data_IF_902756977669
#
_entry.id   IF_902756977669
#
_cell.length_a   1.000
_cell.length_b   1.000
_cell.length_c   1.000
_cell.angle_alpha   90.00
_cell.angle_beta   90.00
_cell.angle_gamma   90.00
#
_symmetry.space_group_name_H-M   'P 1'
#
loop_
_entity.id
_entity.type
_entity.pdbx_description
1 polymer ?
#
# COMPACT_ATOMS: atom_id res chain seq x y z
N UNK A 1 -17.73 9.14 -17.51
CA UNK A 1 -16.49 8.81 -18.39
C UNK A 1 -16.53 7.84 -19.24
N UNK A 2 -15.90 7.58 -20.49
CA UNK A 2 -16.16 6.80 -21.33
C UNK A 2 -15.84 4.97 -21.02
N UNK A 3 -16.16 4.38 -21.38
CA UNK A 3 -15.84 2.55 -21.13
C UNK A 3 -14.14 2.31 -21.33
N UNK A 4 -13.82 2.88 -22.35
CA UNK A 4 -12.25 3.00 -22.59
C UNK A 4 -11.52 3.41 -21.63
N UNK A 5 -11.89 4.81 -21.41
CA UNK A 5 -11.38 5.43 -20.11
C UNK A 5 -11.16 4.32 -18.75
N UNK A 6 -12.38 4.07 -18.16
CA UNK A 6 -12.47 2.52 -17.18
C UNK A 6 -11.78 1.61 -17.21
N UNK A 7 -11.82 0.85 -18.56
CA UNK A 7 -11.10 0.18 -18.66
C UNK A 7 -9.23 0.23 -18.67
N UNK A 8 -8.81 1.21 -19.08
CA UNK A 8 -7.77 1.94 -19.34
C UNK A 8 -6.98 1.81 -17.18
N UNK A 9 -7.59 2.76 -16.79
CA UNK A 9 -8.00 3.14 -15.11
C UNK A 9 -7.88 1.77 -14.75
N UNK A 10 -8.54 0.83 -14.71
CA UNK A 10 -8.77 -0.14 -13.91
C UNK A 10 -7.36 -1.61 -14.24
N UNK A 11 -6.84 -1.22 -15.77
CA UNK A 11 -5.48 -2.05 -15.69
C UNK A 11 -4.28 -1.07 -15.12
N UNK A 12 -4.65 0.02 -14.57
CA UNK A 12 -3.46 0.89 -14.00
C UNK A 12 -3.62 0.65 -12.59
N UNK A 13 -4.57 0.68 -12.07
CA UNK A 13 -4.49 1.16 -11.02
C UNK A 13 -5.20 -0.64 -9.89
N UNK A 14 -5.56 -1.53 -10.50
CA UNK A 14 -5.15 -2.57 -9.88
C UNK A 14 -4.68 -4.01 -10.54
N UNK A 15 -3.74 -3.69 -11.38
CA UNK A 15 -2.73 -4.23 -12.28
C UNK A 15 -1.36 -3.53 -12.53
N UNK A 16 -1.38 -2.63 -13.03
CA UNK A 16 -0.03 -2.41 -13.46
C UNK A 16 0.58 -1.70 -11.97
N UNK A 17 -0.17 -0.76 -11.36
CA UNK A 17 0.35 -0.14 -10.08
C UNK A 17 0.83 -1.22 -9.02
N UNK A 18 -0.43 -2.06 -8.59
CA UNK A 18 0.19 -3.47 -8.23
C UNK A 18 1.68 -4.28 -8.27
N UNK A 19 1.76 -4.57 -9.56
CA UNK A 19 3.19 -5.12 -10.02
C UNK A 19 4.17 -4.36 -9.81
N UNK A 20 4.05 -2.95 -9.90
CA UNK A 20 5.35 -1.82 -9.75
C UNK A 20 5.53 -2.09 -8.20
N UNK A 21 4.64 -1.78 -7.44
CA UNK A 21 4.75 -2.19 -5.93
C UNK A 21 5.48 -3.29 -5.69
N UNK A 22 4.76 -4.58 -6.20
CA UNK A 22 5.31 -6.10 -5.82
C UNK A 22 6.56 -6.20 -6.15
N UNK A 23 7.37 -5.45 -6.94
CA UNK A 23 8.44 -5.71 -7.95
C UNK A 23 9.60 -4.96 -6.94
N UNK A 24 9.43 -3.70 -6.78
CA UNK A 24 9.92 -2.68 -5.48
C UNK A 24 10.32 -2.96 -4.01
N UNK A 25 8.91 -3.63 -3.65
CA UNK A 25 8.86 -3.67 -1.93
C UNK A 25 9.82 -5.49 -1.81
N UNK A 26 9.67 -6.24 -2.98
CA UNK A 26 10.87 -7.12 -2.69
C UNK A 26 12.43 -6.45 -2.46
N UNK A 27 13.02 -6.04 -2.26
CA UNK A 27 14.08 -4.46 -1.79
C UNK A 27 13.40 -3.65 -0.86
N UNK A 28 12.52 -3.84 -0.16
CA UNK A 28 11.76 -3.27 1.27
C UNK A 28 11.91 -4.07 2.28
N UNK A 29 13.33 -4.02 3.40
CA UNK A 29 13.58 -4.78 4.25
C UNK A 29 12.36 -4.86 5.41
N UNK A 30 12.24 -5.35 6.39
CA UNK A 30 11.49 -5.43 7.49
C UNK A 30 12.33 -5.89 8.61
N UNK A 31 11.57 -6.03 9.77
CA UNK A 31 12.22 -6.69 11.23
C UNK A 31 13.57 -6.07 11.71
N UNK A 32 13.58 -5.08 11.43
CA UNK A 32 15.15 -3.93 11.70
C UNK A 32 15.08 -3.07 13.24
N UNK A 33 13.14 -2.97 13.46
CA UNK A 33 12.90 -1.55 14.09
C UNK A 33 13.82 -1.35 15.53
N UNK A 34 13.92 -3.11 15.82
CA UNK A 34 14.50 -3.22 17.28
C UNK A 34 15.86 -2.97 17.64
N UNK A 35 16.54 -3.79 16.38
CA UNK A 35 17.93 -4.21 16.06
C UNK A 35 17.77 -4.65 14.82
N UNK A 36 19.23 -3.67 14.54
CA UNK A 36 20.44 -2.64 15.09
C UNK A 36 19.28 -1.49 15.44
N UNK A 37 18.26 -1.20 15.33
CA UNK A 37 17.04 0.03 15.28
C UNK A 37 17.43 0.66 14.03
N UNK A 38 16.25 1.38 13.76
CA UNK A 38 15.63 2.67 12.59
C UNK A 38 16.88 3.01 11.80
N UNK A 39 17.67 3.84 12.70
CA UNK A 39 19.03 4.64 11.66
C UNK A 39 20.17 3.96 11.11
N UNK A 40 20.48 2.65 12.37
CA UNK A 40 21.86 1.89 12.18
C UNK A 40 21.49 1.25 10.97
N UNK A 41 20.34 0.43 10.63
CA UNK A 41 20.06 -0.34 9.90
C UNK A 41 19.84 0.93 8.15
N UNK A 42 18.93 1.94 8.13
CA UNK A 42 18.86 2.12 6.60
C UNK A 42 19.71 3.11 6.66
N UNK A 43 20.80 3.63 7.34
CA UNK A 43 22.03 4.48 6.66
C UNK A 43 22.91 3.17 5.75
N UNK A 44 23.07 2.11 5.94
CA UNK A 44 24.09 1.08 5.44
C UNK A 44 23.15 0.20 4.39
N UNK A 45 23.94 0.05 3.31
CA UNK A 45 23.43 -1.06 2.27
C UNK A 45 23.69 -2.19 2.78
N UNK A 46 22.53 -3.35 2.57
CA UNK A 46 23.00 -4.36 3.08
C UNK A 46 22.73 -5.51 1.70
N UNK A 47 23.44 -6.62 1.64
CA UNK A 47 22.98 -7.43 0.61
C UNK A 47 21.99 -8.34 1.40
N UNK A 48 21.61 -9.35 0.60
CA UNK A 48 20.65 -10.36 1.06
C UNK A 48 20.73 -10.75 2.27
N UNK A 49 20.01 -10.74 3.01
CA UNK A 49 20.03 -11.09 4.82
C UNK A 49 18.27 -11.60 4.98
N UNK A 50 18.55 -12.88 5.33
CA UNK A 50 17.22 -13.82 5.09
C UNK A 50 16.49 -12.97 6.44
N UNK A 51 16.91 -12.41 7.71
CA UNK A 51 16.46 -11.57 8.90
C UNK A 51 15.51 -11.17 8.49
N UNK A 52 15.69 -9.95 7.40
CA UNK A 52 15.14 -8.45 7.27
C UNK A 52 13.98 -8.94 5.46
N UNK A 53 14.19 -10.13 5.36
CA UNK A 53 13.39 -10.68 4.12
C UNK A 53 13.34 -9.99 2.49
N UNK A 54 14.34 -8.88 2.62
CA UNK A 54 14.09 -7.97 1.07
C UNK A 54 15.30 -8.68 0.28
N UNK A 55 15.40 -8.68 -0.98
CA UNK A 55 16.34 -9.22 -1.66
C UNK A 55 17.44 -8.69 -1.89
N UNK A 56 17.86 -7.78 -0.68
CA UNK A 56 18.63 -6.74 -1.01
C UNK A 56 18.13 -5.29 -0.40
N UNK A 57 19.30 -4.96 0.18
CA UNK A 57 18.98 -3.02 0.40
C UNK A 57 19.55 -1.84 -0.12
N UNK A 58 19.69 -0.96 -0.53
CA UNK A 58 20.60 -0.36 -1.41
C UNK A 58 20.86 1.14 -0.37
N UNK A 59 20.32 1.11 0.72
CA UNK A 59 20.65 2.32 1.67
C UNK A 59 19.98 3.10 1.75
N UNK A 60 20.16 4.91 2.46
CA UNK A 60 18.84 5.75 2.39
C UNK A 60 18.31 5.94 1.04
N UNK A 61 19.20 6.02 0.13
CA UNK A 61 18.88 7.04 -1.32
C UNK A 61 17.85 5.99 -2.16
N UNK A 62 17.77 4.67 -1.74
CA UNK A 62 17.23 4.14 -2.30
C UNK A 62 15.30 3.61 -1.10
N UNK A 63 15.81 3.88 -0.06
CA UNK A 63 14.60 4.00 1.08
C UNK A 63 13.57 5.45 0.51
N UNK A 64 13.92 5.92 0.17
CA UNK A 64 13.72 7.98 -0.07
C UNK A 64 12.97 7.30 -1.65
N UNK A 65 13.84 7.21 -2.78
CA UNK A 65 12.93 6.77 -3.94
C UNK A 65 11.93 5.92 -3.86
N UNK A 66 11.59 4.65 -3.41
CA UNK A 66 10.46 3.98 -3.08
C UNK A 66 9.58 4.36 -2.68
N UNK A 67 9.47 5.11 -0.99
CA UNK A 67 8.64 5.60 -0.77
C UNK A 67 7.59 6.52 -1.73
N UNK A 68 8.82 7.98 -2.64
CA UNK A 68 8.28 8.82 -3.39
C UNK A 68 7.64 7.89 -4.57
N UNK A 69 8.10 6.96 -4.95
CA UNK A 69 7.27 5.85 -5.81
C UNK A 69 5.83 5.22 -5.40
N UNK A 70 6.08 4.56 -4.11
CA UNK A 70 5.20 4.10 -3.63
C UNK A 70 4.04 4.92 -3.53
N UNK A 71 4.46 6.30 -2.83
CA UNK A 71 3.09 7.01 -2.67
C UNK A 71 1.91 7.22 -3.85
N UNK A 72 2.05 7.46 -4.78
CA UNK A 72 1.61 7.66 -6.15
C UNK A 72 0.78 6.57 -6.55
N UNK A 73 1.36 5.31 -6.15
CA UNK A 73 1.25 3.91 -6.85
C UNK A 73 0.14 3.21 -5.82
N UNK A 74 0.19 3.88 -4.54
CA UNK A 74 -0.68 3.35 -3.58
C UNK A 74 -2.24 4.33 -3.58
N UNK A 75 -2.01 5.83 -4.38
CA UNK A 75 -3.00 6.24 -4.63
C UNK A 75 -3.96 5.58 -5.75
N UNK A 76 -3.16 4.94 -6.90
CA UNK A 76 -3.82 4.57 -8.29
C UNK A 76 -4.93 3.18 -7.17
N UNK A 77 -3.96 2.42 -6.52
CA UNK A 77 -4.39 1.45 -5.73
C UNK A 77 -6.28 1.54 -5.42
N UNK A 78 -5.79 2.83 -4.38
CA UNK A 78 -6.97 2.99 -3.60
C UNK A 78 -7.96 3.75 -4.46
N UNK A 79 -7.67 4.11 -5.63
CA UNK A 79 -8.70 4.24 -6.71
C UNK A 79 -9.53 3.43 -7.45
N UNK A 80 -8.02 2.22 -7.89
CA UNK A 80 -8.91 0.99 -8.03
C UNK A 80 -9.97 0.25 -7.29
N UNK A 81 -9.57 0.18 -6.12
CA UNK A 81 -10.20 -0.18 -4.73
C UNK A 81 -12.01 0.15 -5.29
N UNK A 82 -11.69 2.11 -4.66
CA UNK A 82 -12.83 2.49 -5.13
C UNK A 82 -13.77 2.51 -6.25
N UNK A 83 -13.18 2.12 -7.53
CA UNK A 83 -13.80 1.53 -8.75
C UNK A 83 -14.49 0.27 -8.85
N UNK A 84 -13.87 -0.60 -8.24
CA UNK A 84 -14.40 -1.85 -7.85
C UNK A 84 -15.69 -2.02 -7.75
N UNK A 85 -16.52 -1.49 -6.86
CA UNK A 85 -17.70 -1.22 -6.38
C UNK A 85 -18.36 -0.31 -6.98
N UNK A 86 -17.93 0.22 -8.15
CA UNK A 86 -19.13 1.46 -8.87
C UNK A 86 -20.24 0.51 -9.65
N UNK A 87 -21.16 1.64 -9.36
CA UNK A 87 -22.33 1.19 -9.67
C UNK A 87 -23.79 0.04 -8.78
N UNK A 88 -22.89 -0.02 -7.68
CA UNK A 88 -23.64 -0.91 -6.46
C UNK A 88 -24.51 0.39 -5.65
N UNK A 89 -25.54 0.32 -6.30
CA UNK A 89 -26.04 1.50 -5.79
C UNK A 89 -27.72 1.06 -4.39
N UNK A 90 -27.79 -0.21 -4.68
CA UNK A 90 -29.28 -0.41 -3.70
C UNK A 90 -28.98 -2.07 -2.62
N UNK A 91 -29.38 -1.61 -1.76
CA UNK A 91 -29.68 -3.18 -0.61
C UNK A 91 -28.24 -3.04 0.23
N UNK A 92 -28.18 -4.01 1.15
CA UNK A 92 -26.89 -4.85 1.70
C UNK A 92 -25.59 -4.31 1.27
N UNK A 93 -25.62 -4.68 0.06
CA UNK A 93 -24.54 -4.67 -1.23
C UNK A 93 -24.03 -2.88 -1.20
N UNK A 94 -24.65 -1.91 -1.21
CA UNK A 94 -24.44 -0.97 -1.30
C UNK A 94 -23.72 -0.40 0.29
N UNK A 95 -24.35 -0.98 1.08
CA UNK A 95 -24.10 -0.29 2.44
C UNK A 95 -22.17 -0.84 2.60
N UNK A 96 -22.18 -2.16 2.27
CA UNK A 96 -20.91 -2.64 2.13
C UNK A 96 -19.85 -1.92 1.48
N UNK A 97 -20.48 -1.45 -0.07
CA UNK A 97 -19.69 -0.85 -1.04
C UNK A 97 -19.07 0.13 -0.59
N UNK A 98 -19.74 1.50 0.07
CA UNK A 98 -19.72 2.78 0.87
C UNK A 98 -18.62 2.35 2.25
N UNK A 99 -18.55 1.53 2.68
CA UNK A 99 -17.75 0.62 4.23
C UNK A 99 -16.58 0.67 3.19
N UNK A 100 -16.51 -0.28 2.25
CA UNK A 100 -15.20 -0.15 1.79
C UNK A 100 -14.30 0.90 1.08
N UNK A 101 -15.19 1.97 0.68
CA UNK A 101 -15.15 3.50 0.50
C UNK A 101 -14.68 4.12 1.51
N UNK A 102 -15.35 4.34 2.44
CA UNK A 102 -14.55 5.21 3.49
C UNK A 102 -13.39 4.06 4.13
N UNK A 103 -13.22 2.66 4.00
CA UNK A 103 -12.26 2.48 5.20
C UNK A 103 -11.23 2.38 3.83
N UNK A 104 -11.00 2.51 2.06
CA UNK A 104 -10.17 3.02 1.57
C UNK A 104 -9.55 4.68 1.49
N UNK A 105 -10.78 5.25 1.84
CA UNK A 105 -10.07 6.94 2.09
C UNK A 105 -9.56 6.90 3.43
N UNK A 106 -9.63 6.25 4.25
CA UNK A 106 -9.14 6.46 5.72
C UNK A 106 -8.05 5.49 5.79
N UNK A 107 -7.11 4.67 4.79
CA UNK A 107 -6.32 3.98 4.61
C UNK A 107 -5.20 5.60 3.42
N UNK A 108 -6.12 5.28 2.26
CA UNK A 108 -5.48 6.80 1.81
C UNK A 108 -4.74 8.05 2.67
N UNK A 109 -5.46 8.11 3.91
CA UNK A 109 -4.77 9.21 4.87
C UNK A 109 -3.91 8.91 5.43
N UNK A 110 -4.25 7.44 6.27
CA UNK A 110 -3.03 7.30 7.12
C UNK A 110 -1.80 6.50 6.81
N UNK A 111 -1.94 5.96 5.66
CA UNK A 111 -0.46 5.67 4.40
C UNK A 111 -0.15 6.77 4.41
N UNK A 112 -0.57 8.23 3.90
CA UNK A 112 -0.06 9.43 3.18
C UNK A 112 0.93 9.62 4.72
N UNK A 113 -0.10 9.91 5.37
CA UNK A 113 0.59 10.53 7.10
C UNK A 113 1.97 9.39 7.19
N UNK A 114 1.51 8.21 7.19
CA UNK A 114 3.03 7.21 7.29
C UNK A 114 4.28 7.38 6.61
N UNK A 115 3.59 7.44 5.55
CA UNK A 115 4.60 7.28 4.35
C UNK A 115 5.52 8.85 4.46
N UNK A 116 4.81 9.69 4.67
CA UNK A 116 5.40 11.17 5.08
C UNK A 116 6.34 11.16 5.68
N UNK A 117 6.06 10.58 7.42
CA UNK A 117 6.72 10.56 8.38
C UNK A 117 8.32 9.51 8.49
N UNK A 118 7.47 7.95 8.14
CA UNK A 118 8.31 7.27 8.21
C UNK A 118 9.29 6.54 6.84
N UNK A 119 8.50 6.69 6.03
CA UNK A 119 9.18 6.38 4.11
C UNK A 119 10.11 7.85 3.87
N UNK A 120 9.42 9.03 3.59
CA UNK A 120 9.88 10.14 2.36
C UNK A 120 11.04 10.52 3.32
N UNK A 121 10.02 11.51 4.99
CA UNK A 121 10.52 12.52 5.77
C UNK A 121 11.60 12.21 6.47
N UNK A 122 11.63 10.74 6.88
CA UNK A 122 12.81 10.00 7.46
C UNK A 122 14.35 9.89 6.52
N UNK A 123 13.90 9.33 5.12
CA UNK A 123 14.58 8.98 3.98
C UNK A 123 15.43 10.08 4.10
N UNK A 124 14.96 11.44 3.69
CA UNK A 124 15.38 12.52 3.37
C UNK A 124 15.83 13.32 4.28
N UNK A 125 15.60 12.84 5.90
CA UNK A 125 16.48 13.47 6.91
C UNK A 125 17.75 12.64 7.15
N UNK A 126 17.84 11.30 6.92
CA UNK A 126 18.89 10.48 6.96
C UNK A 126 19.70 11.29 5.48
N UNK A 127 19.26 11.65 4.52
CA UNK A 127 20.45 11.94 3.60
C UNK A 127 20.49 13.32 3.69
N UNK A 128 19.65 14.32 4.49
CA UNK A 128 20.61 15.54 4.84
C UNK A 128 21.63 15.52 6.07
N UNK A 129 21.26 14.34 6.70
CA UNK A 129 22.05 14.48 8.03
C UNK A 129 23.79 13.97 7.19
N UNK A 130 23.67 13.25 5.95
CA UNK A 130 24.92 12.68 5.52
C UNK A 130 25.65 13.82 5.03
N UNK A 131 25.36 14.51 3.99
CA UNK A 131 25.01 15.99 3.23
C UNK A 131 25.74 16.72 4.50
N UNK A 132 25.04 17.11 5.19
CA UNK A 132 25.84 18.26 6.47
C UNK A 132 27.02 17.76 7.23
N UNK A 133 27.02 16.85 7.30
CA UNK A 133 28.51 15.93 8.20
C UNK A 133 29.24 16.00 7.23
N UNK A 134 29.34 15.98 6.11
CA UNK A 134 30.23 15.78 4.94
C UNK A 134 30.70 17.31 4.57
N UNK A 135 29.53 18.56 4.81
CA UNK A 135 30.14 19.49 4.21
C UNK A 135 30.33 20.32 5.41
N UNK A 136 31.06 19.72 6.59
CA UNK A 136 31.06 19.88 8.25
C UNK A 136 30.53 21.21 8.79
N UNK A 137 28.68 21.09 8.57
CA UNK A 137 28.39 21.91 8.54
C UNK A 137 26.93 21.30 10.09
N UNK A 138 27.47 20.05 9.87
CA UNK A 138 26.69 19.79 11.51
C UNK A 138 28.02 19.10 12.26
N UNK A 139 28.39 19.41 13.32
CA UNK A 139 28.63 18.50 14.32
C UNK A 139 28.48 17.40 14.93
N UNK A 140 29.21 16.45 15.49
CA UNK A 140 29.01 15.08 15.58
C UNK A 140 27.92 15.12 16.75
N UNK A 141 28.07 15.92 17.65
CA UNK A 141 27.35 16.00 18.40
C UNK A 141 25.88 16.20 17.67
N UNK A 142 25.35 17.09 17.39
CA UNK A 142 24.19 17.69 16.57
C UNK A 142 23.87 16.64 15.60
N UNK A 143 24.26 15.49 15.18
CA UNK A 143 24.53 14.58 14.38
C UNK A 143 23.84 13.49 15.31
N UNK A 144 24.64 13.37 16.30
CA UNK A 144 23.87 12.24 17.34
C UNK A 144 22.26 12.69 18.04
N UNK A 145 22.17 13.65 17.81
CA UNK A 145 21.27 14.31 18.92
C UNK A 145 19.78 14.18 17.30
N UNK A 146 20.39 14.41 16.35
CA UNK A 146 19.16 14.39 15.26
C UNK A 146 18.86 12.74 15.27
N UNK A 147 20.49 12.36 15.50
CA UNK A 147 20.29 10.68 15.14
C UNK A 147 19.20 9.96 16.31
N UNK A 148 19.13 10.80 17.66
CA UNK A 148 18.62 9.94 18.68
C UNK A 148 17.09 10.42 18.85
N UNK A 149 16.52 11.63 17.80
CA UNK A 149 15.57 11.76 17.16
C UNK A 149 14.44 11.04 16.48
N UNK A 150 15.39 10.76 15.71
CA UNK A 150 14.87 10.15 14.37
C UNK A 150 14.42 8.94 14.92
N UNK A 151 15.70 8.21 15.80
CA UNK A 151 14.77 6.70 16.43
C UNK A 151 13.84 6.66 16.94
N UNK A 152 13.90 7.52 17.99
CA UNK A 152 12.18 7.91 19.16
C UNK A 152 11.14 8.06 18.37
N UNK A 153 11.76 8.90 16.79
CA UNK A 153 10.38 9.03 16.19
C UNK A 153 9.75 7.96 15.89
N UNK A 154 10.60 6.81 14.95
CA UNK A 154 10.36 5.73 14.87
C UNK A 154 9.59 4.92 15.52
N UNK A 155 10.02 5.17 16.83
CA UNK A 155 9.06 4.02 18.15
C UNK A 155 7.93 4.62 18.62
N UNK A 156 7.74 6.13 18.32
CA UNK A 156 6.60 6.65 19.09
C UNK A 156 4.69 5.68 18.26
N UNK A 157 4.31 5.85 19.20
CA UNK A 157 3.07 4.92 19.32
C UNK A 157 2.13 5.87 18.93
N UNK A 158 2.01 6.64 18.27
CA UNK A 158 1.08 7.54 17.72
C UNK A 158 1.33 7.98 16.30
N UNK A 159 3.06 8.19 15.90
CA UNK A 159 3.43 8.68 14.29
C UNK A 159 4.39 7.79 14.09
N UNK A 160 5.34 6.81 14.70
CA UNK A 160 6.41 6.25 14.47
C UNK A 160 6.01 5.50 13.17
N UNK A 161 7.02 4.26 13.38
CA UNK A 161 6.93 2.89 12.04
C UNK A 161 6.01 1.59 12.53
N UNK A 162 6.15 0.80 12.38
CA UNK A 162 5.91 -0.79 12.54
C UNK A 162 4.94 -0.42 13.97
N UNK A 163 3.76 -0.67 14.18
CA UNK A 163 2.85 -1.18 15.60
C UNK A 163 2.51 0.39 16.31
N UNK A 164 2.86 1.90 15.30
CA UNK A 164 1.99 2.99 15.77
C UNK A 164 0.43 2.86 15.58
N UNK A 165 -0.13 4.21 15.97
CA UNK A 165 -1.61 4.45 16.03
C UNK A 165 -1.88 4.82 14.01
N UNK A 166 -1.11 5.59 13.40
CA UNK A 166 -1.20 5.73 12.07
C UNK A 166 -1.39 4.55 10.97
N UNK A 167 0.01 3.51 11.21
CA UNK A 167 0.63 2.42 10.69
C UNK A 167 -0.70 1.63 11.21
N UNK A 168 -1.02 1.07 12.52
CA UNK A 168 -2.12 0.21 12.69
C UNK A 168 -3.51 0.43 11.63
N UNK A 169 -3.62 1.84 11.96
CA UNK A 169 -5.27 2.68 11.48
C UNK A 169 -4.91 2.12 10.22
N UNK A 170 -4.21 2.28 9.61
CA UNK A 170 -3.88 2.30 7.31
C UNK A 170 -4.02 0.78 7.59
N UNK A 171 -3.21 -0.34 8.24
CA UNK A 171 -3.16 -1.55 7.84
C UNK A 171 -4.46 -2.31 8.02
N UNK A 172 -5.30 -2.03 9.25
CA UNK A 172 -6.40 -2.33 9.15
C UNK A 172 -7.97 -1.77 8.52
N UNK A 173 -7.45 -1.28 7.63
CA UNK A 173 -8.49 -0.19 7.07
C UNK A 173 -8.33 -0.51 5.57
N UNK A 174 -6.77 -1.11 5.24
CA UNK A 174 -6.93 -1.63 3.80
C UNK A 174 -7.46 -3.06 4.00
N UNK A 175 -7.50 -3.65 5.17
CA UNK A 175 -8.14 -4.99 5.41
C UNK A 175 -9.46 -4.86 5.17
N UNK A 176 -9.79 -4.25 5.77
CA UNK A 176 -11.69 -3.90 5.60
C UNK A 176 -12.19 -2.99 4.39
N UNK A 177 -11.01 -2.39 3.90
CA UNK A 177 -11.60 -2.02 2.43
C UNK A 177 -11.43 -3.60 1.51
N UNK A 178 -10.51 -4.34 1.39
CA UNK A 178 -10.15 -5.82 0.69
C UNK A 178 -11.24 -6.41 1.05
N UNK A 179 -11.64 -7.12 2.65
CA UNK A 179 -13.25 -7.63 2.54
C UNK A 179 -14.28 -7.40 2.04
N UNK A 180 -14.48 -5.83 2.28
CA UNK A 180 -15.72 -5.05 1.77
C UNK A 180 -15.48 -5.15 0.23
N UNK A 181 -15.05 -4.75 -0.38
CA UNK A 181 -14.70 -4.89 -1.80
C UNK A 181 -15.19 -6.37 -2.15
N UNK A 182 -15.01 -7.38 -1.56
CA UNK A 182 -14.65 -9.06 -2.01
C UNK A 182 -16.87 -8.96 -2.08
N UNK A 183 -16.91 -8.71 -0.28
CA UNK A 183 -18.46 -9.08 0.11
C UNK A 183 -19.24 -8.43 -0.87
N UNK A 184 -19.05 -7.10 -1.47
CA UNK A 184 -20.01 -6.25 -1.86
C UNK A 184 -20.11 -6.77 -3.20
N UNK A 185 -19.06 -7.28 -4.11
CA UNK A 185 -18.87 -7.84 -5.47
C UNK A 185 -19.35 -9.46 -5.30
N UNK A 186 -19.14 -10.08 -4.13
CA UNK A 186 -20.28 -11.51 -4.31
C UNK A 186 -21.41 -11.55 -4.34
N UNK A 187 -22.31 -10.12 -3.24
CA UNK A 187 -23.36 -10.32 -2.94
C UNK A 187 -24.34 -9.47 -4.21
N UNK A 188 -23.48 -8.89 -5.10
CA UNK A 188 -23.80 -8.46 -6.93
C UNK A 188 -23.64 -9.95 -7.52
N UNK A 189 -23.18 -10.84 -7.11
CA UNK A 189 -22.11 -11.60 -8.39
C UNK A 189 -21.44 -11.00 -9.08
N UNK A 190 -20.60 -10.28 -9.54
CA UNK A 190 -19.94 -9.28 -10.61
C UNK A 190 -18.70 -9.96 -10.63
N UNK A 191 -18.10 -10.92 -9.68
CA UNK A 191 -16.59 -11.80 -9.59
C UNK A 191 -16.65 -13.07 -9.16
N UNK A 192 -16.10 -13.64 -9.94
CA UNK A 192 -15.84 -15.12 -9.39
C UNK A 192 -14.99 -15.75 -8.07
N UNK A 193 -15.93 -16.55 -7.25
CA UNK A 193 -15.29 -16.49 -5.81
C UNK A 193 -13.33 -16.59 -5.71
N UNK A 194 -12.42 -17.60 -6.62
CA UNK A 194 -11.28 -17.15 -6.35
C UNK A 194 -10.61 -16.24 -6.61
N UNK A 195 -11.34 -15.15 -7.38
CA UNK A 195 -11.07 -13.60 -7.27
C UNK A 195 -10.89 -12.69 -5.97
N UNK A 196 -12.38 -13.30 -5.44
CA UNK A 196 -12.69 -12.65 -3.78
C UNK A 196 -11.97 -12.98 -2.85
N UNK A 197 -11.34 -14.48 -2.74
CA UNK A 197 -10.54 -14.88 -2.07
C UNK A 197 -8.84 -14.23 -1.82
N UNK A 198 -8.10 -14.17 -3.19
CA UNK A 198 -7.13 -13.66 -3.40
C UNK A 198 -7.13 -12.16 -3.33
N UNK A 199 -8.48 -10.92 -3.29
CA UNK A 199 -8.48 -10.08 -2.88
C UNK A 199 -8.58 -9.69 -1.09
N UNK A 200 -9.25 -10.81 -0.65
CA UNK A 200 -9.29 -10.70 0.93
C UNK A 200 -7.52 -11.15 1.15
N UNK A 201 -7.44 -12.47 0.74
CA UNK A 201 -5.85 -12.35 1.26
C UNK A 201 -4.74 -11.35 0.72
N UNK A 202 -4.73 -10.54 -0.51
CA UNK A 202 -4.06 -9.15 -0.62
C UNK A 202 -4.41 -8.34 0.86
N UNK A 203 -5.45 -7.83 1.64
CA UNK A 203 -5.79 -7.08 2.42
C UNK A 203 -5.33 -8.10 3.77
N UNK A 204 -5.23 -8.84 3.90
CA UNK A 204 -4.35 -9.79 4.71
C UNK A 204 -2.64 -9.56 5.19
N UNK A 205 -2.22 -9.97 3.59
CA UNK A 205 -0.83 -9.48 3.97
C UNK A 205 -0.63 -7.92 3.92
N UNK A 206 -1.07 -6.92 2.97
CA UNK A 206 -0.60 -5.87 3.93
C UNK A 206 -0.95 -4.99 5.04
N UNK A 207 -2.21 -5.84 5.84
CA UNK A 207 -2.20 -5.54 7.26
C UNK A 207 -1.11 -6.02 7.82
N UNK A 208 -0.44 -6.90 7.61
CA UNK A 208 0.35 -7.80 8.34
C UNK A 208 1.87 -7.09 8.49
N UNK A 209 2.22 -6.34 6.45
CA UNK A 209 3.19 -6.13 6.57
C UNK A 209 2.61 -5.54 4.91
N UNK A 210 3.23 -4.25 4.57
CA UNK A 210 3.35 -3.74 2.94
C UNK A 210 4.67 -4.04 2.58
N UNK A 211 5.87 -4.02 4.11
CA UNK A 211 7.23 -4.96 3.49
C UNK A 211 7.34 -5.91 3.13
N UNK A 212 8.75 -6.39 2.80
CA UNK A 212 8.72 -7.95 2.51
C UNK A 212 8.76 -9.01 3.41
N UNK A 213 8.12 -10.25 3.38
CA UNK A 213 8.01 -11.22 2.30
C UNK A 213 6.00 -10.50 1.99
N UNK A 214 5.23 -10.01 2.81
CA UNK A 214 3.88 -9.75 2.96
C UNK A 214 3.65 -8.91 1.37
N UNK A 215 4.49 -7.54 1.40
CA UNK A 215 3.90 -6.21 0.35
C UNK A 215 4.32 -7.12 -0.79
N UNK A 216 5.45 -7.79 -1.81
CA UNK A 216 4.99 -8.23 -2.65
C UNK A 216 4.18 -9.49 -2.92
N UNK A 217 3.61 -10.24 -2.17
CA UNK A 217 2.95 -11.59 -2.05
C UNK A 217 1.67 -10.56 -2.21
N UNK A 218 1.17 -9.61 -1.50
CA UNK A 218 -0.37 -9.19 -1.08
C UNK A 218 -0.38 -8.13 -2.80
N UNK A 219 -0.11 -7.64 -3.17
CA UNK A 219 0.34 -6.46 -4.00
C UNK A 219 0.26 -7.49 -5.85
N UNK A 220 0.92 -8.46 -5.52
CA UNK A 220 0.48 -9.60 -6.48
C UNK A 220 -0.60 -9.98 -6.30
N UNK A 221 -1.15 -10.54 -5.25
CA UNK A 221 -2.67 -11.20 -5.06
C UNK A 221 -3.62 -10.17 -5.25
N UNK A 222 -3.02 -8.73 -5.22
CA UNK A 222 -4.38 -7.70 -6.07
C UNK A 222 -4.24 -7.88 -7.41
N UNK A 223 -2.89 -8.07 -8.38
CA UNK A 223 -2.84 -7.58 -9.60
C UNK A 223 -3.44 -9.04 -10.44
N UNK A 224 -3.32 -10.04 -9.84
CA UNK A 224 -4.33 -11.57 -10.38
C UNK A 224 -5.64 -11.03 -9.98
N UNK A 225 -5.79 -10.90 -8.82
CA UNK A 225 -7.66 -10.61 -8.66
C UNK A 225 -7.86 -9.53 -9.83
N UNK A 226 -7.46 -8.35 -9.63
CA UNK A 226 -8.02 -7.55 -10.76
C UNK A 226 -8.09 -7.81 -12.26
N UNK A 227 -6.81 -8.73 -12.55
CA UNK A 227 -7.21 -8.77 -14.06
C UNK A 227 -8.30 -9.97 -14.35
N UNK A 228 -8.26 -10.97 -12.77
CA UNK A 228 -9.20 -12.04 -13.44
C UNK A 228 -10.64 -11.82 -12.79
N UNK A 229 -11.25 -10.69 -12.15
CA UNK A 229 -12.09 -9.78 -12.09
C UNK A 229 -12.51 -9.10 -13.37
N UNK A 230 -11.78 -8.80 -13.86
CA UNK A 230 -11.89 -7.73 -15.61
C UNK A 230 -12.53 -8.52 -16.53
N UNK A 231 -12.00 -10.09 -16.40
CA UNK A 231 -11.29 -11.16 -17.68
C UNK A 231 -12.44 -11.58 -17.72
N UNK A 232 -12.96 -12.43 -16.06
CA UNK A 232 -14.29 -12.90 -16.53
C UNK A 232 -15.63 -12.08 -15.59
N UNK A 233 -15.72 -10.91 -16.09
CA UNK A 233 -16.55 -9.80 -15.99
C UNK A 233 -17.78 -10.35 -17.33
N UNK A 234 -18.79 -10.99 -17.17
CA UNK A 234 -19.67 -11.07 -17.95
C UNK A 234 -20.36 -10.14 -18.65
N UNK A 235 -20.79 -9.57 -20.09
CA UNK A 235 -21.66 -9.12 -21.05
C UNK A 235 -22.77 -8.10 -20.03
N UNK A 236 -23.01 -7.57 -19.79
CA UNK A 236 -24.15 -7.01 -19.11
C UNK A 236 -25.39 -7.32 -20.37
N UNK A 237 -26.36 -8.45 -19.54
CA UNK A 237 -27.55 -8.29 -20.47
C UNK A 237 -27.80 -7.18 -21.08
N UNK A 238 -28.26 -6.90 -22.05
CA UNK A 238 -28.69 -6.24 -23.21
C UNK A 238 -30.18 -5.88 -22.04
N UNK A 239 -30.44 -4.35 -22.31
CA UNK A 239 -31.91 -4.41 -21.68
C UNK A 239 -33.15 -4.22 -22.63
N UNK A 240 -33.42 -5.22 -22.24
CA UNK A 240 -34.72 -5.42 -23.44
C UNK A 240 -35.57 -4.24 -23.31
N UNK A 241 -35.76 -3.59 -24.37
CA UNK A 241 -36.16 -2.76 -24.68
C UNK A 241 -38.03 -3.05 -24.13
N UNK A 242 -38.81 -3.00 -23.53
CA UNK A 242 -39.83 -2.94 -23.47
C UNK A 242 -40.56 -1.75 -23.88
N UNK A 243 -40.49 -1.63 -25.54
CA UNK A 243 -41.40 -0.96 -25.84
C UNK A 243 -42.48 -2.09 -26.89
N UNK A 244 -43.24 -2.09 -26.29
CA UNK A 244 -44.77 -2.55 -26.95
C UNK A 244 -45.55 -3.16 -26.00
N UNK A 245 -46.73 -2.70 -25.35
CA UNK A 245 -47.81 -2.09 -26.02
C UNK A 245 -48.55 -1.02 -25.71
#
# INVERSE_FOLDING_TARGET
MDQKIKGILWWACLVAAPLVLAGMELFHPSGFTNSPGMYAYLCTSQPFDPRYWALGYFGPNWWFTMHMVQLPMLGLVSVGLWMAVNGIEEGLACLVAWLSRVATFLFLITYTALDSIGGIGLGRSLLNIDAMRAAGTLTPEQAQGAIALLNADWVDPWVGGVGSLISLTGSWMVLLAAVSVALALHLTRRAPWPALVLLIAFGWEIQTAHASPHGPIGFLLLAVAGAWIRLAGKPAPARRSLVAA
#
